data_IF_604937936114
#
_entry.id   IF_604937936114
#
_cell.length_a   1.000
_cell.length_b   1.000
_cell.length_c   1.000
_cell.angle_alpha   90.00
_cell.angle_beta   90.00
_cell.angle_gamma   90.00
#
_symmetry.space_group_name_H-M   'P 1'
#
loop_
_entity.id
_entity.type
_entity.pdbx_description
1 polymer ?
#
# COMPACT_ATOMS: atom_id res chain seq x y z
N UNK A 1 -8.27 -5.42 5.46
CA UNK A 1 -8.03 -4.24 4.85
C UNK A 1 -6.64 -3.73 4.78
N UNK A 2 -6.37 -3.19 3.43
CA UNK A 2 -4.65 -3.46 3.07
C UNK A 2 -4.31 -2.19 2.42
N UNK A 3 -3.62 -1.63 1.83
CA UNK A 3 -3.34 -0.23 1.28
C UNK A 3 -1.82 -0.17 0.46
N UNK A 4 -2.08 -0.28 -1.14
CA UNK A 4 -0.64 -0.68 -1.65
C UNK A 4 -0.89 0.63 -2.07
N UNK A 5 0.50 1.00 -2.27
CA UNK A 5 0.39 2.27 -2.19
C UNK A 5 2.13 2.17 -3.77
N UNK A 6 1.48 2.96 -4.87
CA UNK A 6 3.11 3.01 -6.00
C UNK A 6 3.23 4.30 -6.13
N UNK A 7 4.00 4.79 -5.52
CA UNK A 7 4.98 6.52 -5.84
C UNK A 7 5.90 6.04 -6.54
N UNK A 8 5.39 7.43 -7.51
CA UNK A 8 6.40 7.92 -8.29
C UNK A 8 6.41 7.31 -9.54
N UNK A 9 5.68 5.89 -9.73
CA UNK A 9 6.01 5.08 -10.72
C UNK A 9 6.99 4.29 -10.40
N UNK A 10 7.49 4.32 -9.03
CA UNK A 10 9.39 4.30 -8.44
C UNK A 10 10.50 4.81 -9.11
N UNK A 11 11.54 4.73 -8.01
CA UNK A 11 13.10 5.38 -9.28
C UNK A 11 13.58 3.96 -9.58
N UNK A 12 14.14 3.61 -10.64
CA UNK A 12 15.22 2.91 -11.31
C UNK A 12 15.32 1.67 -10.34
N UNK A 13 15.70 1.61 -9.10
CA UNK A 13 16.25 0.77 -8.35
C UNK A 13 15.04 0.39 -7.44
N UNK A 14 13.85 1.05 -7.31
CA UNK A 14 13.10 0.93 -6.24
C UNK A 14 12.11 -0.91 -6.43
N UNK A 15 12.46 -1.90 -5.48
CA UNK A 15 11.69 -2.99 -5.48
C UNK A 15 10.80 -2.66 -5.45
N UNK A 16 9.47 -3.94 -5.95
CA UNK A 16 7.96 -3.75 -6.53
C UNK A 16 7.31 -5.65 -6.42
N UNK A 17 6.31 -5.55 -5.86
CA UNK A 17 5.42 -6.18 -6.41
C UNK A 17 4.22 -5.49 -7.34
N UNK A 18 4.41 -5.73 -8.76
CA UNK A 18 3.65 -5.55 -9.76
C UNK A 18 3.21 -3.91 -9.37
N UNK A 19 4.65 -3.68 -9.15
CA UNK A 19 4.64 -1.50 -9.35
C UNK A 19 4.21 -1.07 -7.76
N UNK A 20 3.87 -1.89 -6.63
CA UNK A 20 3.46 -1.31 -6.11
C UNK A 20 4.70 -1.37 -4.77
N UNK A 21 5.41 -0.53 -4.43
CA UNK A 21 6.22 -0.38 -3.56
C UNK A 21 6.18 -0.09 -1.81
N UNK A 22 5.09 -0.10 -1.28
CA UNK A 22 4.51 0.34 0.21
C UNK A 22 3.32 -0.71 -0.05
N UNK A 23 3.47 -1.42 1.32
CA UNK A 23 1.97 -2.09 1.86
C UNK A 23 1.73 -1.38 3.24
N UNK A 24 0.60 -0.99 3.06
CA UNK A 24 -0.27 -0.01 4.43
C UNK A 24 -1.03 -0.82 5.03
N UNK A 25 -0.76 -1.07 6.61
CA UNK A 25 -1.98 -1.73 7.42
C UNK A 25 -2.11 -3.07 7.34
N UNK A 26 -0.76 -3.69 6.82
CA UNK A 26 -0.26 -5.60 7.17
C UNK A 26 -0.81 -5.57 8.38
N UNK A 27 -0.40 -5.19 9.41
CA UNK A 27 0.36 -5.07 11.12
C UNK A 27 -0.48 -4.05 12.07
N UNK A 28 -1.71 -4.25 13.00
CA UNK A 28 -1.93 -3.40 13.56
C UNK A 28 -0.81 -3.93 15.01
N UNK A 29 -0.61 -2.42 15.25
CA UNK A 29 0.25 -2.50 16.64
C UNK A 29 -0.75 -1.90 17.76
N UNK A 30 -1.51 -1.21 17.87
CA UNK A 30 -2.43 -0.43 18.87
C UNK A 30 -3.84 -0.19 18.11
N UNK A 31 -4.66 0.21 18.88
CA UNK A 31 -5.72 1.10 18.24
C UNK A 31 -5.44 2.25 17.69
N UNK A 32 -4.24 2.69 18.15
CA UNK A 32 -3.86 3.90 16.83
C UNK A 32 -2.87 4.09 16.32
N UNK A 33 -2.19 3.03 16.36
CA UNK A 33 -0.76 2.75 15.30
C UNK A 33 -1.01 1.51 14.56
N UNK A 34 -0.48 1.77 13.23
CA UNK A 34 -0.80 0.38 12.21
C UNK A 34 1.36 0.30 11.37
N UNK A 35 0.67 -0.60 10.36
CA UNK A 35 2.71 -1.05 10.49
C UNK A 35 2.57 -0.27 8.35
N UNK A 36 3.62 0.54 8.41
CA UNK A 36 4.34 0.99 6.94
C UNK A 36 4.82 -0.58 6.64
N UNK A 37 5.33 -0.92 5.22
CA UNK A 37 6.36 -2.25 4.76
C UNK A 37 6.30 -1.78 3.42
N UNK A 38 7.38 -1.98 3.08
CA UNK A 38 8.39 -1.47 1.87
C UNK A 38 8.52 -2.60 1.44
N UNK A 39 8.23 -3.22 -0.08
CA UNK A 39 8.52 -3.84 -1.07
C UNK A 39 9.99 -3.63 -0.84
N UNK A 40 10.95 -5.41 -0.43
CA UNK A 40 12.11 -5.99 -0.88
C UNK A 40 12.39 -6.48 -2.02
N UNK A 41 11.67 -6.98 -2.91
CA UNK A 41 11.97 -8.13 -4.33
C UNK A 41 10.92 -7.30 -5.06
N UNK A 42 11.40 -7.82 -6.30
CA UNK A 42 10.90 -7.70 -7.79
C UNK A 42 10.03 -8.23 -8.20
N UNK A 43 9.14 -8.39 -7.54
CA UNK A 43 8.07 -9.96 -7.83
C UNK A 43 6.74 -9.83 -8.00
N UNK A 44 6.47 -10.79 -9.14
CA UNK A 44 4.53 -10.83 -9.47
C UNK A 44 3.93 -12.10 -8.42
N UNK A 45 4.31 -12.59 -7.57
CA UNK A 45 3.57 -13.42 -6.46
C UNK A 45 4.43 -13.07 -5.52
N UNK A 46 3.71 -12.46 -4.11
CA UNK A 46 3.93 -12.26 -2.84
C UNK A 46 4.15 -13.49 -2.07
N UNK A 47 5.41 -13.58 -1.10
CA UNK A 47 5.96 -14.51 -0.43
C UNK A 47 5.93 -13.51 1.10
N UNK A 48 5.95 -14.30 2.08
CA UNK A 48 6.43 -13.70 3.46
C UNK A 48 7.44 -12.66 3.74
N UNK A 49 8.10 -12.71 2.48
CA UNK A 49 9.55 -11.66 2.46
C UNK A 49 9.08 -10.53 1.79
N UNK A 50 8.08 -10.67 0.88
CA UNK A 50 8.06 -9.55 -0.14
C UNK A 50 7.70 -8.24 0.29
N UNK A 51 7.53 -8.27 1.24
CA UNK A 51 7.22 -6.53 2.28
C UNK A 51 7.41 -6.58 3.70
N UNK A 52 8.61 -5.86 4.10
CA UNK A 52 8.99 -5.52 5.53
C UNK A 52 8.69 -4.58 5.49
N UNK A 53 8.03 -4.51 7.14
CA UNK A 53 8.01 -3.65 8.37
C UNK A 53 8.92 -2.69 8.34
N UNK A 54 8.79 -0.98 7.63
CA UNK A 54 10.14 -0.22 8.20
C UNK A 54 9.29 0.93 8.83
N UNK A 55 8.21 0.91 9.17
CA UNK A 55 7.68 1.93 10.10
C UNK A 55 6.35 2.10 10.88
N UNK A 56 5.71 2.83 11.41
CA UNK A 56 4.57 2.99 12.58
C UNK A 56 3.98 4.05 11.86
N UNK A 57 2.36 4.18 11.41
CA UNK A 57 2.00 4.89 11.15
C UNK A 57 0.50 5.55 12.13
N UNK A 58 -0.07 6.51 12.23
CA UNK A 58 -1.16 6.89 12.85
C UNK A 58 -2.03 6.76 12.03
N UNK A 59 -3.42 6.07 12.69
CA UNK A 59 -4.15 5.79 11.87
C UNK A 59 -5.57 5.82 13.10
N UNK A 60 -6.98 6.29 12.34
CA UNK A 60 -8.14 6.15 13.33
C UNK A 60 -9.01 5.25 12.43
N UNK A 61 -10.11 4.66 13.02
CA UNK A 61 -11.62 4.69 12.89
C UNK A 61 -12.81 5.39 13.19
N UNK A 62 -13.38 5.63 12.06
CA UNK A 62 -14.71 6.03 12.14
C UNK A 62 -15.63 5.88 11.50
N UNK A 63 -16.77 4.57 12.45
CA UNK A 63 -17.64 3.99 11.79
C UNK A 63 -17.15 2.73 10.62
N UNK A 64 -17.52 3.18 9.20
CA UNK A 64 -17.07 2.01 8.14
C UNK A 64 -15.94 3.02 7.78
N UNK A 65 -15.57 3.84 8.10
CA UNK A 65 -13.93 4.59 7.31
C UNK A 65 -12.44 4.34 8.16
N UNK A 66 -11.83 3.95 7.34
CA UNK A 66 -10.27 4.36 7.68
C UNK A 66 -9.56 5.62 7.25
N UNK A 67 -8.70 6.14 8.51
CA UNK A 67 -8.09 7.04 7.77
C UNK A 67 -6.71 6.91 8.39
N UNK A 68 -5.39 6.95 7.89
CA UNK A 68 -4.13 6.67 7.47
C UNK A 68 -3.21 8.00 7.60
N UNK A 69 -2.44 8.38 8.41
CA UNK A 69 -1.46 9.25 8.66
C UNK A 69 0.05 8.95 7.74
N UNK A 70 -0.09 9.38 6.54
CA UNK A 70 1.22 9.21 5.81
C UNK A 70 1.96 9.53 5.49
N UNK A 71 3.63 10.36 6.50
CA UNK A 71 4.29 11.23 6.49
C UNK A 71 5.01 11.19 4.96
N UNK A 72 5.00 12.05 3.77
CA UNK A 72 5.88 11.94 2.60
C UNK A 72 6.98 11.59 2.53
N UNK A 73 8.12 11.95 3.73
CA UNK A 73 9.19 11.34 3.44
C UNK A 73 9.46 9.67 4.14
N UNK A 74 8.42 9.45 4.63
CA UNK A 74 8.26 7.57 5.11
C UNK A 74 8.40 6.55 3.65
N UNK A 75 7.16 7.16 2.58
CA UNK A 75 7.20 6.89 1.25
C UNK A 75 8.27 7.43 0.18
N UNK A 76 9.18 7.92 0.15
CA UNK A 76 10.16 8.26 -0.59
C UNK A 76 10.03 9.99 -1.67
N UNK A 77 9.33 10.91 -0.57
CA UNK A 77 8.25 11.86 -1.64
C UNK A 77 9.23 12.69 -0.30
N UNK A 78 9.77 13.68 -1.64
CA UNK A 78 10.86 15.09 -1.06
C UNK A 78 10.05 15.94 -0.63
N UNK A 79 9.93 16.97 0.60
CA UNK A 79 9.01 18.32 0.18
C UNK A 79 9.21 19.04 -0.69
N UNK A 80 8.35 19.43 -1.34
CA UNK A 80 8.47 20.69 -2.24
C UNK A 80 8.32 19.39 -3.46
N UNK A 81 8.65 18.30 -3.68
CA UNK A 81 8.57 17.49 -4.84
C UNK A 81 7.32 17.29 -5.49
N UNK A 82 6.67 17.60 -6.74
CA UNK A 82 5.61 17.08 -7.59
C UNK A 82 5.67 15.46 -6.94
N UNK A 83 5.13 14.88 -7.18
CA UNK A 83 4.73 13.46 -7.06
C UNK A 83 3.16 13.07 -7.41
N UNK A 84 3.12 11.89 -7.66
CA UNK A 84 1.66 11.18 -8.33
C UNK A 84 1.66 9.91 -7.14
N UNK A 85 0.67 9.09 -6.92
CA UNK A 85 1.04 8.13 -6.02
C UNK A 85 -0.60 7.13 -6.88
N UNK A 86 -0.03 5.78 -7.35
CA UNK A 86 -1.32 5.30 -7.40
C UNK A 86 -1.56 4.20 -6.38
N UNK A 87 -3.17 3.98 -6.01
CA UNK A 87 -3.07 3.31 -5.00
C UNK A 87 -4.38 1.93 -4.77
N UNK A 88 -4.43 1.40 -4.12
CA UNK A 88 -5.81 0.62 -3.94
C UNK A 88 -5.88 0.03 -2.38
N UNK A 89 -7.40 0.15 -2.23
CA UNK A 89 -7.52 -0.38 -1.01
C UNK A 89 -8.22 -1.97 -1.12
N UNK A 90 -7.72 -2.99 -0.50
CA UNK A 90 -8.27 -4.18 -1.15
C UNK A 90 -8.26 -4.66 0.65
N UNK A 91 -9.69 -5.17 0.85
CA UNK A 91 -10.06 -6.18 1.98
C UNK A 91 -10.62 -7.14 2.03
N UNK A 92 -9.21 -8.09 1.85
CA UNK A 92 -9.94 -9.61 2.14
C UNK A 92 -10.03 -10.24 3.14
N UNK A 93 -10.37 -11.06 3.29
CA UNK A 93 -10.67 -12.09 4.38
C UNK A 93 -9.37 -13.40 4.43
N UNK A 94 -9.31 -13.28 2.94
CA UNK A 94 -7.91 -14.25 2.51
C UNK A 94 -6.43 -13.85 2.03
N UNK A 95 -5.45 -14.41 2.31
CA UNK A 95 -4.23 -13.93 1.77
C UNK A 95 -3.95 -13.90 0.54
N UNK A 96 -3.77 -12.35 0.29
CA UNK A 96 -3.28 -12.11 -1.29
C UNK A 96 -2.28 -11.78 -1.76
N UNK A 97 -1.35 -12.50 -2.65
CA UNK A 97 -0.54 -13.62 -2.91
C UNK A 97 -0.31 -12.83 -4.73
N UNK A 98 -0.77 -12.44 -5.48
CA UNK A 98 -1.07 -12.09 -6.87
C UNK A 98 -2.25 -10.73 -7.01
N UNK A 99 -1.60 -9.86 -8.17
CA UNK A 99 -2.71 -9.16 -8.24
C UNK A 99 -3.71 -9.29 -8.64
N UNK A 100 -3.94 -10.47 -9.64
CA UNK A 100 -5.10 -11.16 -10.22
C UNK A 100 -6.34 -10.92 -8.81
N UNK A 101 -5.59 -11.70 -7.96
CA UNK A 101 -6.90 -11.57 -6.68
C UNK A 101 -7.55 -10.88 -5.82
N UNK A 102 -6.98 -9.57 -6.02
CA UNK A 102 -7.56 -8.08 -6.15
C UNK A 102 -9.20 -8.08 -6.66
N UNK A 103 -9.39 -8.54 -7.95
CA UNK A 103 -10.59 -8.99 -8.82
C UNK A 103 -11.72 -10.29 -8.16
N UNK A 104 -10.79 -10.76 -7.44
CA UNK A 104 -11.62 -12.19 -7.06
C UNK A 104 -11.83 -12.48 -5.57
N UNK A 105 -11.12 -11.82 -4.96
CA UNK A 105 -10.60 -12.24 -3.56
C UNK A 105 -10.79 -11.06 -2.55
N UNK A 106 -10.20 -9.81 -3.36
CA UNK A 106 -10.03 -8.94 -2.61
C UNK A 106 -10.56 -7.56 -2.18
N UNK A 107 -11.84 -8.20 -2.50
CA UNK A 107 -13.34 -7.24 -1.82
C UNK A 107 -12.81 -5.65 -2.17
N UNK A 108 -12.55 -5.48 -3.43
CA UNK A 108 -11.95 -3.83 -3.68
C UNK A 108 -12.48 -2.99 -5.13
N UNK A 109 -13.17 -2.49 -4.70
CA UNK A 109 -13.51 -0.94 -5.46
C UNK A 109 -12.68 0.10 -6.25
N UNK A 110 -13.02 0.33 -7.63
CA UNK A 110 -13.87 -0.25 -8.63
C UNK A 110 -13.16 -1.56 -9.25
N UNK A 111 -14.55 -2.27 -9.59
CA UNK A 111 -13.73 -3.36 -10.87
C UNK A 111 -13.63 -2.44 -11.52
N UNK A 112 -12.57 -3.32 -12.65
CA UNK A 112 -12.55 -2.39 -13.62
C UNK A 112 -11.14 -1.18 -13.56
N UNK A 113 -11.08 -0.99 -12.43
CA UNK A 113 -9.77 0.42 -12.31
C UNK A 113 -8.92 -0.09 -11.22
N UNK A 114 -7.96 -0.80 -11.74
CA UNK A 114 -6.70 -1.01 -10.72
C UNK A 114 -6.31 -0.36 -9.57
N UNK A 115 -6.21 0.74 -10.03
CA UNK A 115 -5.70 2.21 -9.11
C UNK A 115 -6.62 3.38 -8.85
N UNK A 116 -6.94 3.85 -8.07
CA UNK A 116 -6.90 4.94 -8.02
C UNK A 116 -5.60 6.16 -8.03
N UNK A 117 -5.70 7.39 -8.68
CA UNK A 117 -4.30 8.36 -8.91
C UNK A 117 -4.93 9.52 -8.20
N UNK A 118 -3.63 9.87 -7.21
CA UNK A 118 -3.37 11.47 -6.52
C UNK A 118 -2.00 11.63 -6.82
N UNK A 119 -2.20 13.23 -7.47
CA UNK A 119 -1.41 13.81 -7.73
C UNK A 119 -0.97 15.22 -7.72
N UNK A 120 0.20 16.07 -7.44
CA UNK A 120 -0.13 17.90 -7.03
C UNK A 120 0.55 18.33 -7.91
#
# INVERSE_FOLDING_TARGET
MNLYLNVNEGKNDDKRFYGYNYLVNAYQYSETKTSLSKCTEDVKVMSPDTFKICGMLEYKYDGNEIMVEIPKKAIGIEPGSKFRILFKWVDSRTEIYRIEQFYTDGDCAPIGRLNYVFEN
#
